data_IF_923240022109
#
_entry.id   IF_923240022109
#
_cell.length_a   1.000
_cell.length_b   1.000
_cell.length_c   1.000
_cell.angle_alpha   90.00
_cell.angle_beta   90.00
_cell.angle_gamma   90.00
#
_symmetry.space_group_name_H-M   'P 1'
#
loop_
_entity.id
_entity.type
_entity.pdbx_description
1 polymer ?
#
# COMPACT_ATOMS: atom_id res chain seq x y z
N UNK A 1 6.18 19.96 17.55
CA UNK A 1 5.49 19.35 16.59
C UNK A 1 4.15 19.75 16.27
N UNK A 2 3.18 20.39 17.61
CA UNK A 2 2.38 21.14 17.64
C UNK A 2 2.05 22.07 16.66
N UNK A 3 3.53 23.06 16.61
CA UNK A 3 3.51 24.19 15.80
C UNK A 3 3.63 23.99 13.92
N UNK A 4 4.34 22.87 13.83
CA UNK A 4 4.00 22.92 12.32
C UNK A 4 2.72 22.23 11.94
N UNK A 5 2.09 21.33 12.62
CA UNK A 5 0.45 21.43 12.32
C UNK A 5 -0.35 22.33 12.38
N UNK A 6 -0.44 23.20 13.04
CA UNK A 6 -0.91 24.20 13.44
C UNK A 6 -0.68 25.46 11.58
N UNK A 7 0.54 25.64 11.61
CA UNK A 7 1.10 26.08 10.30
C UNK A 7 0.56 25.21 8.85
N UNK A 8 0.49 23.87 8.77
CA UNK A 8 -0.19 23.11 8.23
C UNK A 8 -1.40 23.10 7.82
N UNK A 9 -2.30 23.66 9.06
CA UNK A 9 -4.08 23.42 8.93
C UNK A 9 -3.90 25.16 8.22
N UNK A 10 -3.16 26.05 8.45
CA UNK A 10 -3.47 27.59 8.02
C UNK A 10 -3.09 27.48 6.76
N UNK A 11 -2.06 27.04 6.40
CA UNK A 11 -1.90 27.06 4.87
C UNK A 11 -2.96 26.44 3.90
N UNK A 12 -3.06 25.18 4.81
CA UNK A 12 -4.55 24.68 4.26
C UNK A 12 -5.80 25.27 3.87
N UNK A 13 -6.36 26.13 4.77
CA UNK A 13 -7.39 26.82 4.55
C UNK A 13 -7.10 28.02 3.69
N UNK A 14 -5.64 28.77 3.92
CA UNK A 14 -5.71 29.91 2.78
C UNK A 14 -5.62 29.35 1.48
N UNK A 15 -5.02 28.00 1.43
CA UNK A 15 -5.17 27.23 -0.09
C UNK A 15 -6.77 26.79 -0.59
N UNK A 16 -7.63 26.85 0.23
CA UNK A 16 -8.87 26.36 0.23
C UNK A 16 -9.74 27.95 -0.35
N UNK A 17 -9.26 28.99 0.71
CA UNK A 17 -9.97 30.19 0.43
C UNK A 17 -9.53 30.64 -1.23
N UNK A 18 -8.33 30.36 -1.29
CA UNK A 18 -7.96 31.28 -3.00
C UNK A 18 -8.36 29.93 -4.13
N UNK A 19 -8.45 28.58 -3.97
CA UNK A 19 -8.74 27.68 -4.86
C UNK A 19 -9.61 26.87 -4.07
N UNK A 20 -10.79 26.70 -4.10
CA UNK A 20 -11.51 25.45 -3.54
C UNK A 20 -12.07 24.64 -4.25
N UNK A 21 -11.79 24.46 -5.52
CA UNK A 21 -11.91 23.37 -6.01
C UNK A 21 -10.69 22.52 -6.62
N UNK A 22 -9.21 23.28 -6.77
CA UNK A 22 -8.78 22.68 -6.42
C UNK A 22 -8.01 21.87 -5.29
N UNK A 23 -8.33 22.76 -3.99
CA UNK A 23 -7.90 22.05 -2.39
C UNK A 23 -8.68 20.96 -2.21
N UNK A 24 -10.38 20.72 -2.47
CA UNK A 24 -11.21 20.11 -2.62
C UNK A 24 -10.42 18.87 -3.19
N UNK A 25 -10.14 18.85 -4.44
CA UNK A 25 -9.49 17.51 -5.36
C UNK A 25 -8.46 17.52 -4.91
N UNK A 26 -7.50 17.79 -4.23
CA UNK A 26 -6.59 17.50 -3.36
C UNK A 26 -6.84 16.74 -2.21
N UNK A 27 -7.96 17.09 -1.40
CA UNK A 27 -8.21 16.24 -0.55
C UNK A 27 -9.00 14.88 -0.42
N UNK A 28 -9.48 14.98 -1.72
CA UNK A 28 -10.00 13.59 -2.33
C UNK A 28 -9.32 12.61 -3.08
N UNK A 29 -7.84 12.95 -3.26
CA UNK A 29 -6.76 12.28 -4.02
C UNK A 29 -6.25 11.91 -2.77
N UNK A 30 -6.01 12.59 -1.58
CA UNK A 30 -5.58 12.25 -0.46
C UNK A 30 -5.90 10.89 0.13
N UNK A 31 -7.48 10.91 0.67
CA UNK A 31 -8.49 10.25 0.94
C UNK A 31 -8.41 9.00 0.24
N UNK A 32 -8.43 8.89 -1.26
CA UNK A 32 -8.66 7.81 -2.48
C UNK A 32 -7.06 7.26 -1.84
N UNK A 33 -6.45 7.67 -1.70
CA UNK A 33 -4.84 7.27 -1.62
C UNK A 33 -4.48 6.42 -0.25
N UNK A 34 -4.79 6.83 1.09
CA UNK A 34 -5.14 6.64 2.55
C UNK A 34 -5.90 5.34 2.25
N UNK A 35 -7.33 5.30 1.55
CA UNK A 35 -8.28 4.25 2.09
C UNK A 35 -7.70 3.10 0.79
N UNK A 36 -7.38 4.00 -0.60
CA UNK A 36 -6.64 2.39 -1.38
C UNK A 36 -5.52 1.08 -0.83
N UNK A 37 -4.64 2.28 -0.10
CA UNK A 37 -3.18 1.77 0.68
C UNK A 37 -3.96 0.39 2.34
N UNK A 38 -4.77 1.54 2.72
CA UNK A 38 -5.59 1.19 3.92
C UNK A 38 -6.07 -0.32 4.02
N UNK A 39 -7.23 -0.37 2.70
CA UNK A 39 -7.61 -1.44 2.44
C UNK A 39 -6.39 -2.55 2.21
N UNK A 40 -5.23 -2.66 1.53
CA UNK A 40 -4.83 -3.88 0.75
C UNK A 40 -3.14 -3.99 1.74
N UNK A 41 -3.29 -3.13 2.98
CA UNK A 41 -2.63 -3.84 3.64
C UNK A 41 -3.64 -4.30 5.24
N UNK A 42 -4.74 -4.37 5.22
CA UNK A 42 -5.89 -5.21 6.01
C UNK A 42 -6.16 -6.19 5.05
N UNK A 43 -5.83 -6.59 3.68
CA UNK A 43 -6.16 -7.38 3.29
C UNK A 43 -4.76 -8.13 3.39
N UNK A 44 -3.51 -8.06 3.02
CA UNK A 44 -2.48 -8.64 3.99
C UNK A 44 -2.44 -9.32 4.75
N UNK A 45 -2.69 -8.47 6.35
CA UNK A 45 -2.72 -8.41 7.31
C UNK A 45 -3.81 -9.58 8.05
N UNK A 46 -5.06 -9.49 7.10
CA UNK A 46 -5.91 -10.61 7.33
C UNK A 46 -5.18 -11.57 7.01
N UNK A 47 -4.42 -11.92 5.56
CA UNK A 47 -3.70 -13.22 5.02
C UNK A 47 -2.70 -13.76 6.25
N UNK A 48 -1.95 -13.02 6.97
CA UNK A 48 -1.34 -13.52 7.87
C UNK A 48 -1.47 -13.75 8.99
N UNK A 49 -2.26 -13.36 9.57
CA UNK A 49 -3.27 -13.47 10.72
C UNK A 49 -4.27 -14.88 10.39
N UNK A 50 -4.76 -15.17 9.62
CA UNK A 50 -5.59 -16.54 9.17
C UNK A 50 -5.11 -17.73 8.76
N UNK A 51 -3.90 -17.62 7.92
CA UNK A 51 -3.34 -18.54 6.94
C UNK A 51 -1.76 -18.91 7.46
N UNK A 52 -0.82 -17.50 6.98
CA UNK A 52 0.90 -17.21 7.26
C UNK A 52 0.87 -17.87 8.85
N UNK A 53 0.68 -17.40 9.82
CA UNK A 53 0.98 -17.33 11.44
C UNK A 53 0.42 -18.71 11.85
N UNK A 54 -1.04 -19.04 11.69
CA UNK A 54 -1.50 -20.05 12.02
C UNK A 54 -0.49 -21.97 10.92
N UNK A 55 0.33 -21.50 9.73
CA UNK A 55 0.59 -22.47 9.46
C UNK A 55 0.05 -23.25 8.51
N UNK A 56 -1.23 -22.21 7.68
CA UNK A 56 -1.86 -23.08 6.79
C UNK A 56 -2.06 -22.04 5.55
N UNK A 57 -2.46 -22.87 4.17
CA UNK A 57 -2.71 -22.38 3.19
C UNK A 57 -3.57 -21.73 3.03
N UNK A 58 -3.82 -20.22 2.51
CA UNK A 58 -5.23 -19.36 1.90
C UNK A 58 -5.59 -20.02 0.84
N UNK A 59 -4.34 -20.58 -0.19
CA UNK A 59 -4.93 -21.31 -1.70
C UNK A 59 -4.09 -22.82 -1.70
N UNK A 60 -4.80 -23.79 -2.16
CA UNK A 60 -4.24 -25.01 -2.81
C UNK A 60 -2.26 -24.44 -3.18
N UNK A 61 -1.74 -23.49 -3.15
CA UNK A 61 -0.50 -23.34 -3.12
C UNK A 61 0.19 -23.57 -1.52
N UNK A 62 1.38 -23.46 -1.79
CA UNK A 62 2.85 -23.92 -1.07
C UNK A 62 2.54 -22.77 -0.36
N UNK A 63 2.92 -23.07 1.24
CA UNK A 63 2.75 -22.05 2.33
C UNK A 63 4.44 -20.82 2.48
N UNK A 64 5.47 -22.01 2.07
CA UNK A 64 6.23 -21.04 1.94
C UNK A 64 6.55 -20.50 1.12
N UNK A 65 6.20 -20.12 -0.45
CA UNK A 65 6.33 -19.51 -1.63
C UNK A 65 5.12 -18.45 -1.36
N UNK A 66 3.97 -18.54 -0.80
CA UNK A 66 3.15 -17.80 -0.62
C UNK A 66 2.99 -16.37 0.49
N UNK A 67 4.00 -17.58 1.53
CA UNK A 67 4.37 -16.38 2.69
C UNK A 67 5.64 -15.39 1.97
N UNK A 68 6.26 -16.01 1.52
CA UNK A 68 7.44 -15.01 0.92
C UNK A 68 7.34 -14.17 -0.24
N UNK A 69 6.13 -14.47 -1.25
CA UNK A 69 5.59 -13.50 -2.29
C UNK A 69 5.17 -12.63 -1.36
N UNK A 70 3.84 -12.90 -0.55
CA UNK A 70 3.65 -11.99 0.37
C UNK A 70 4.41 -10.75 0.74
N UNK A 71 5.11 -11.32 1.51
CA UNK A 71 6.33 -10.77 2.41
C UNK A 71 7.28 -9.80 1.05
N UNK A 72 7.16 -10.20 0.23
CA UNK A 72 8.46 -9.21 -0.13
C UNK A 72 7.23 -7.96 -1.03
N UNK A 73 6.18 -8.35 -1.49
CA UNK A 73 5.00 -7.67 -1.87
C UNK A 73 4.63 -6.20 -0.98
N UNK A 74 4.82 -6.51 -0.06
CA UNK A 74 4.36 -5.71 1.67
C UNK A 74 5.66 -4.85 2.02
N UNK A 75 6.91 -5.11 1.33
CA UNK A 75 7.90 -4.22 1.94
C UNK A 75 8.03 -3.50 0.44
N UNK A 76 7.93 -4.01 -1.24
CA UNK A 76 7.83 -3.23 -1.81
C UNK A 76 7.04 -2.36 -2.12
N UNK A 77 5.91 -2.41 -1.49
CA UNK A 77 4.65 -1.67 -1.83
C UNK A 77 4.67 -0.57 -0.65
N UNK A 78 5.23 -0.86 0.61
CA UNK A 78 5.79 0.24 1.62
C UNK A 78 6.39 1.23 1.45
N UNK A 79 7.96 0.42 0.53
CA UNK A 79 8.65 1.68 0.65
C UNK A 79 8.09 2.74 -0.30
N UNK A 80 7.21 2.02 -1.87
CA UNK A 80 6.50 2.69 -2.50
C UNK A 80 5.92 4.19 -1.68
N UNK A 81 4.84 3.28 -0.82
CA UNK A 81 3.86 4.18 0.29
C UNK A 81 4.79 5.22 0.93
N UNK A 82 5.60 4.78 1.21
CA UNK A 82 6.26 6.02 2.15
C UNK A 82 6.68 6.94 1.12
N UNK A 83 7.71 6.95 0.05
CA UNK A 83 8.14 7.73 -0.70
C UNK A 83 6.61 8.54 -1.41
N UNK A 84 5.67 7.83 -1.61
CA UNK A 84 4.82 8.99 -1.79
C UNK A 84 4.41 9.98 -1.41
N UNK A 85 4.20 9.23 0.04
CA UNK A 85 3.51 10.12 1.23
C UNK A 85 3.76 11.15 1.23
N UNK A 86 4.92 11.40 1.20
CA UNK A 86 5.84 12.85 0.99
C UNK A 86 5.39 13.38 0.03
N UNK A 87 4.97 13.43 -1.05
CA UNK A 87 4.75 14.11 -2.21
C UNK A 87 3.45 14.42 -2.50
N UNK A 88 2.57 13.55 -1.80
CA UNK A 88 1.02 13.82 -2.05
C UNK A 88 0.51 14.55 -0.73
N UNK A 89 0.97 14.64 0.69
CA UNK A 89 0.74 15.37 1.71
C UNK A 89 1.17 16.45 1.87
N UNK A 90 2.70 16.62 0.73
CA UNK A 90 3.11 18.08 0.92
C UNK A 90 2.01 19.35 0.29
N UNK A 91 2.18 20.61 1.33
CA UNK A 91 1.23 21.51 1.24
C UNK A 91 1.63 22.11 -0.06
N UNK A 92 1.80 22.17 -1.35
CA UNK A 92 1.65 22.91 -2.35
C UNK A 92 0.58 22.23 -3.52
N UNK A 93 -0.03 23.51 -3.95
CA UNK A 93 -1.38 22.78 -5.00
C UNK A 93 -1.25 22.61 -6.67
N UNK A 94 0.47 21.94 -6.25
CA UNK A 94 0.41 21.31 -7.41
C UNK A 94 0.02 19.97 -7.74
N UNK A 95 -1.34 20.13 -8.35
CA UNK A 95 -2.24 19.01 -9.11
C UNK A 95 -1.41 17.78 -9.61
N UNK A 96 -0.94 17.89 -10.59
CA UNK A 96 -0.11 17.18 -10.92
C UNK A 96 1.19 15.87 -10.82
N UNK A 97 1.93 16.26 -9.90
CA UNK A 97 2.45 15.51 -8.56
C UNK A 97 1.84 14.22 -8.43
N UNK A 98 0.26 15.14 -7.91
CA UNK A 98 -0.66 14.16 -6.86
C UNK A 98 -1.61 13.15 -7.84
N UNK A 99 -1.45 13.91 -9.13
CA UNK A 99 -2.21 13.18 -9.96
C UNK A 99 -1.22 11.53 -10.41
N UNK A 100 -0.02 12.35 -10.84
CA UNK A 100 0.72 10.74 -11.12
C UNK A 100 0.69 9.89 -10.46
N UNK A 101 1.16 10.15 -9.18
CA UNK A 101 1.31 9.10 -7.56
C UNK A 101 -0.19 8.67 -7.66
N UNK A 102 -1.03 9.33 -7.74
CA UNK A 102 -2.58 8.11 -7.55
C UNK A 102 -2.62 7.08 -8.85
N UNK A 103 -1.99 7.64 -10.24
CA UNK A 103 -1.88 6.69 -11.11
C UNK A 103 -0.89 5.80 -10.77
N UNK A 104 -0.04 5.90 -10.36
CA UNK A 104 1.27 4.94 -10.21
C UNK A 104 0.75 3.88 -9.28
N UNK A 105 0.17 4.64 -7.83
CA UNK A 105 -0.48 3.53 -6.71
C UNK A 105 -1.85 2.94 -7.71
N UNK A 106 -2.22 3.27 -8.57
CA UNK A 106 -3.15 2.42 -9.00
C UNK A 106 -2.35 0.99 -10.13
N UNK A 107 -1.60 1.82 -10.87
CA UNK A 107 -0.74 0.49 -11.07
C UNK A 107 0.17 -0.54 -10.89
N UNK A 108 0.73 0.08 -9.31
CA UNK A 108 0.90 -1.08 -8.11
C UNK A 108 -0.14 -1.48 -7.92
N UNK A 109 -1.69 -1.56 -7.75
CA UNK A 109 -2.41 -2.20 -7.46
C UNK A 109 -2.86 -3.25 -8.30
N UNK A 110 -2.62 -3.12 -9.44
CA UNK A 110 -3.31 -4.09 -10.94
C UNK A 110 -1.95 -4.92 -10.99
N UNK A 111 -1.15 -4.45 -10.72
CA UNK A 111 -0.09 -5.35 -10.89
C UNK A 111 0.78 -6.27 -9.54
N UNK A 112 -0.02 -6.35 -8.74
CA UNK A 112 0.17 -6.73 -7.24
C UNK A 112 -0.20 -8.22 -7.23
N UNK A 113 -1.25 -8.85 -8.45
CA UNK A 113 -1.36 -10.02 -8.01
C UNK A 113 -0.41 -10.95 -9.48
N UNK A 114 0.18 -10.48 -10.40
CA UNK A 114 0.79 -10.41 -11.80
C UNK A 114 2.28 -11.06 -10.84
N UNK A 115 2.76 -9.65 -10.31
CA UNK A 115 3.67 -10.07 -9.26
C UNK A 115 3.97 -10.82 -8.12
N UNK A 116 2.98 -11.56 -7.73
CA UNK A 116 2.58 -12.26 -6.76
C UNK A 116 2.73 -13.68 -7.27
N UNK A 117 2.32 -13.53 -8.49
CA UNK A 117 2.29 -15.27 -9.54
C UNK A 117 3.40 -15.39 -9.63
N UNK A 118 4.90 -13.66 -10.33
CA UNK A 118 5.98 -14.19 -11.03
C UNK A 118 6.78 -14.44 -9.80
N UNK A 119 6.78 -13.85 -8.06
CA UNK A 119 7.06 -14.01 -6.92
C UNK A 119 7.09 -16.12 -6.41
N UNK A 120 6.02 -16.45 -6.66
CA UNK A 120 5.87 -17.39 -6.20
C UNK A 120 6.71 -18.46 -7.45
N UNK A 121 6.57 -18.29 -8.88
CA UNK A 121 7.24 -19.26 -9.62
C UNK A 121 8.93 -19.16 -9.67
N UNK A 122 9.30 -18.32 -9.11
CA UNK A 122 10.76 -17.26 -9.10
C UNK A 122 11.60 -18.69 -7.88
N UNK A 123 10.33 -18.75 -6.50
CA UNK A 123 10.56 -19.10 -5.52
C UNK A 123 10.08 -20.93 -5.96
N UNK A 124 9.76 -21.61 -6.82
CA UNK A 124 9.47 -23.02 -6.59
C UNK A 124 10.09 -24.20 -6.40
N UNK A 125 11.22 -23.33 -5.89
CA UNK A 125 12.49 -24.34 -5.08
C UNK A 125 12.16 -24.75 -3.83
N UNK A 126 11.51 -23.34 -2.80
CA UNK A 126 10.93 -23.83 -1.64
C UNK A 126 9.92 -25.30 -1.27
N UNK A 127 9.91 -25.38 -0.61
CA UNK A 127 9.22 -26.64 -0.04
C UNK A 127 7.70 -26.72 -0.69
N UNK A 128 7.16 -27.61 -1.39
CA UNK A 128 5.88 -27.23 -1.59
C UNK A 128 4.72 -27.79 -0.78
N UNK A 129 4.84 -27.22 0.60
CA UNK A 129 3.80 -27.73 1.67
C UNK A 129 2.80 -27.20 1.60
N UNK A 130 1.66 -27.72 2.07
CA UNK A 130 0.16 -26.56 2.69
C UNK A 130 0.71 -26.55 4.15
N UNK A 131 1.23 -27.18 5.05
CA UNK A 131 1.75 -27.19 6.56
C UNK A 131 2.86 -26.72 6.64
N UNK A 132 2.90 -25.61 7.29
CA UNK A 132 4.65 -25.13 7.95
C UNK A 132 5.09 -25.72 8.54
N UNK A 133 6.33 -26.11 8.71
CA UNK A 133 6.98 -26.49 9.92
C UNK A 133 6.26 -26.54 11.75
N UNK A 134 6.14 -25.10 11.82
CA UNK A 134 6.26 -24.38 13.05
C UNK A 134 4.57 -24.94 13.72
N UNK A 135 3.75 -25.45 13.19
CA UNK A 135 2.28 -25.39 13.18
C UNK A 135 2.43 -27.39 13.39
N UNK A 136 2.76 -27.87 13.61
CA UNK A 136 3.10 -29.05 13.77
C UNK A 136 3.03 -29.16 15.75
#
# INVERSE_FOLDING_TARGET
MKDKIIAYGKEYIDNFKQNPLSATAILTMQIIFILGWGTFYMFLCERYIKYIIPGRTYTKSAIYPEAFSLTVIAFVFLFFICKSFKTLFLNNNLLKPKLIILALSLLCAISAYPLQLLLIEAVSFLPQTSVAFWAN
#
